data_IF_183288865701
#
_entry.id   IF_183288865701
#
_cell.length_a   1.000
_cell.length_b   1.000
_cell.length_c   1.000
_cell.angle_alpha   90.00
_cell.angle_beta   90.00
_cell.angle_gamma   90.00
#
_symmetry.space_group_name_H-M   'P 1'
#
loop_
_entity.id
_entity.type
_entity.pdbx_description
1 polymer ?
#
# COMPACT_ATOMS: atom_id res chain seq x y z
N UNK A 1 3.25 8.83 9.76
CA UNK A 1 2.12 7.59 10.04
C UNK A 1 2.97 7.63 11.34
N UNK A 2 2.09 8.02 12.77
CA UNK A 2 2.17 7.03 13.99
C UNK A 2 2.00 5.92 14.57
N UNK A 3 2.86 5.12 15.22
CA UNK A 3 2.31 4.15 15.68
C UNK A 3 0.78 3.98 15.92
N UNK A 4 0.10 2.78 15.65
CA UNK A 4 -1.24 2.78 15.75
C UNK A 4 -1.92 2.86 14.51
N UNK A 5 -1.66 3.94 13.80
CA UNK A 5 -2.15 4.88 12.58
C UNK A 5 -2.01 4.07 11.63
N UNK A 6 -3.43 3.60 10.85
CA UNK A 6 -3.59 2.92 9.73
C UNK A 6 -3.29 4.03 8.76
N UNK A 7 -3.01 3.45 7.32
CA UNK A 7 -3.29 3.59 6.06
C UNK A 7 -4.89 3.66 5.64
N UNK A 8 -5.36 3.98 4.97
CA UNK A 8 -6.78 4.04 4.37
C UNK A 8 -7.04 4.09 2.88
N UNK A 9 -6.62 3.02 2.28
CA UNK A 9 -6.70 3.00 0.82
C UNK A 9 -8.56 3.34 0.12
N UNK A 10 -8.63 4.19 -0.64
CA UNK A 10 -10.35 4.38 -1.26
C UNK A 10 -10.13 4.38 -2.32
N UNK A 11 -10.24 3.85 -3.82
CA UNK A 11 -10.67 3.74 -4.73
C UNK A 11 -12.24 3.81 -5.02
N UNK A 12 -12.39 4.64 -5.71
CA UNK A 12 -13.77 4.78 -6.10
C UNK A 12 -14.05 4.20 -7.29
N UNK A 13 -15.74 3.40 -7.21
CA UNK A 13 -15.34 2.50 -9.06
C UNK A 13 -13.72 1.26 -8.67
N UNK A 14 -13.57 0.82 -7.88
CA UNK A 14 -12.43 -0.45 -8.09
C UNK A 14 -13.03 -1.44 -8.38
N UNK A 15 -12.33 -2.28 -9.61
CA UNK A 15 -12.48 -3.92 -9.82
C UNK A 15 -12.11 -4.45 -8.71
N UNK A 16 -12.63 -5.66 -8.62
CA UNK A 16 -12.74 -6.49 -7.26
C UNK A 16 -10.88 -7.06 -7.39
N UNK A 17 -10.26 -7.14 -8.31
CA UNK A 17 -8.98 -7.49 -8.43
C UNK A 17 -7.92 -6.58 -8.36
N UNK A 18 -7.80 -5.72 -7.42
CA UNK A 18 -6.12 -4.93 -7.70
C UNK A 18 -5.14 -5.36 -6.87
N UNK A 19 -3.74 -5.06 -7.36
CA UNK A 19 -2.74 -5.13 -7.24
C UNK A 19 -2.27 -3.71 -6.17
N UNK A 20 -1.44 -4.03 -4.74
CA UNK A 20 -1.21 -2.90 -4.23
C UNK A 20 0.38 -3.35 -4.32
N UNK A 21 1.56 -2.35 -4.55
CA UNK A 21 3.16 -2.78 -3.97
C UNK A 21 3.22 -1.74 -2.93
N UNK A 22 4.19 -1.72 -2.30
CA UNK A 22 4.74 -1.32 -1.19
C UNK A 22 6.27 -0.97 -2.08
N UNK A 23 7.12 0.03 -1.62
CA UNK A 23 8.71 -0.07 -2.18
C UNK A 23 9.20 0.75 -1.05
N UNK A 24 10.51 0.51 -0.04
CA UNK A 24 11.08 1.53 0.35
C UNK A 24 12.33 2.74 -1.34
N UNK A 25 12.89 3.77 -0.68
CA UNK A 25 13.22 4.57 -1.52
C UNK A 25 13.98 4.34 -2.44
N UNK A 26 14.79 2.90 -1.77
CA UNK A 26 15.30 2.10 -2.64
C UNK A 26 15.75 1.57 -4.02
N UNK A 27 13.57 1.29 -4.29
CA UNK A 27 12.98 0.13 -5.26
C UNK A 27 13.11 -0.93 -4.46
N UNK A 28 13.22 -1.30 -3.21
CA UNK A 28 13.01 -2.53 -2.71
C UNK A 28 11.64 -2.83 -2.61
N UNK A 29 11.10 -3.84 -3.52
CA UNK A 29 9.77 -4.34 -2.75
C UNK A 29 9.66 -4.96 -1.25
N UNK A 30 8.67 -4.56 -0.43
CA UNK A 30 8.62 -4.79 0.73
C UNK A 30 7.46 -5.21 1.53
N UNK A 31 6.27 -5.45 0.65
CA UNK A 31 5.02 -6.16 0.23
C UNK A 31 4.32 -6.03 -1.13
N UNK A 32 3.65 -7.05 -1.58
CA UNK A 32 2.21 -7.35 -2.77
C UNK A 32 1.40 -7.40 -1.99
N UNK A 33 0.12 -7.18 -2.01
CA UNK A 33 -1.45 -7.60 -2.08
C UNK A 33 -2.05 -7.81 -3.49
N UNK A 34 -2.63 -8.78 -3.30
CA UNK A 34 -4.02 -8.53 -4.26
C UNK A 34 -5.10 -8.97 -3.70
N UNK A 35 -6.19 -8.50 -4.63
CA UNK A 35 -7.48 -8.71 -3.68
C UNK A 35 -8.67 -7.33 -3.84
N UNK A 36 -9.63 -7.47 -3.36
CA UNK A 36 -10.38 -6.42 -2.60
C UNK A 36 -9.75 -5.33 -2.15
N UNK A 37 -9.99 -4.02 -2.30
CA UNK A 37 -9.25 -2.89 -1.62
C UNK A 37 -9.24 -3.24 -0.08
N UNK A 38 -10.54 -3.84 0.51
CA UNK A 38 -10.33 -4.37 2.18
C UNK A 38 -9.67 -4.89 2.41
N UNK A 39 -9.39 -6.16 1.25
CA UNK A 39 -8.24 -6.92 1.49
C UNK A 39 -6.74 -6.63 1.69
N UNK A 40 -7.12 -5.56 0.50
CA UNK A 40 -5.48 -4.33 0.24
C UNK A 40 -5.14 -3.89 1.30
N UNK A 41 -6.40 -3.01 2.08
CA UNK A 41 -5.93 -2.10 3.37
C UNK A 41 -5.31 -3.04 4.61
N UNK A 42 -6.10 -4.31 4.60
CA UNK A 42 -5.52 -5.06 5.73
C UNK A 42 -3.98 -5.81 5.67
N UNK A 43 -3.46 -6.20 4.32
CA UNK A 43 -2.40 -6.47 4.34
C UNK A 43 -1.33 -5.41 4.28
N UNK A 44 -1.69 -4.13 3.70
CA UNK A 44 -1.17 -3.38 3.77
C UNK A 44 -0.55 -2.93 5.27
N UNK A 45 -1.90 -2.80 5.63
CA UNK A 45 -1.77 -2.14 7.14
C UNK A 45 -0.92 -2.82 8.46
N UNK A 46 -1.33 -4.74 8.35
CA UNK A 46 -0.81 -5.65 8.47
C UNK A 46 1.16 -5.68 8.57
N UNK A 47 1.52 -5.13 7.75
CA UNK A 47 2.89 -4.79 6.97
C UNK A 47 3.21 -3.55 7.50
N UNK A 48 2.79 -2.39 7.32
CA UNK A 48 3.02 -1.04 7.68
C UNK A 48 3.19 -1.38 9.48
N UNK A 49 2.69 -1.84 10.31
CA UNK A 49 3.04 -1.93 11.67
C UNK A 49 4.37 -2.54 12.12
N UNK A 50 4.83 -2.86 10.81
CA UNK A 50 6.02 -3.79 11.06
C UNK A 50 7.34 -3.27 10.58
N UNK A 51 7.15 -2.04 9.80
CA UNK A 51 7.82 -1.03 9.12
C UNK A 51 8.70 -0.17 10.07
N UNK A 52 10.33 -0.27 9.61
CA UNK A 52 10.58 0.93 10.70
C UNK A 52 10.39 2.68 10.27
N UNK A 53 10.24 3.21 11.07
CA UNK A 53 10.39 4.84 10.82
C UNK A 53 11.52 4.93 8.87
N UNK A 54 10.78 5.76 8.12
CA UNK A 54 11.16 5.52 6.92
C UNK A 54 9.67 6.42 5.88
N UNK A 55 10.10 6.47 4.72
CA UNK A 55 9.79 6.64 3.83
C UNK A 55 9.33 5.55 2.60
N UNK A 56 8.08 5.51 2.98
CA UNK A 56 7.77 4.37 1.29
C UNK A 56 6.49 5.12 0.58
N UNK A 57 6.64 3.98 -0.85
CA UNK A 57 6.00 4.67 -1.80
C UNK A 57 4.94 3.41 -2.09
N UNK A 58 3.62 3.75 -2.45
CA UNK A 58 2.55 2.76 -2.36
C UNK A 58 2.26 2.86 -3.81
N UNK A 59 2.29 1.50 -4.36
CA UNK A 59 1.97 1.67 -5.63
C UNK A 59 0.06 0.48 -6.44
N UNK A 60 -0.79 1.12 -6.34
CA UNK A 60 -1.76 0.11 -6.66
C UNK A 60 -2.34 0.15 -8.13
N UNK A 61 -2.59 -0.88 -8.70
CA UNK A 61 -2.65 -1.13 -10.07
C UNK A 61 -4.07 -1.83 -9.99
N UNK A 62 -4.92 -1.56 -11.25
CA UNK A 62 -6.14 -1.84 -11.76
C UNK A 62 -5.13 -3.19 -12.93
N UNK A 63 -5.16 -4.37 -13.06
CA UNK A 63 -4.68 -5.19 -13.68
C UNK A 63 -3.22 -4.82 -13.93
N UNK A 64 -2.93 -4.34 -14.51
CA UNK A 64 -1.12 -4.22 -15.45
C UNK A 64 -0.63 -2.63 -14.87
N UNK A 65 -1.64 -2.15 -15.07
CA UNK A 65 -1.46 -0.59 -15.55
C UNK A 65 -1.74 0.07 -13.89
N UNK A 66 -0.91 0.92 -13.53
CA UNK A 66 -0.37 1.40 -12.16
C UNK A 66 -1.71 2.57 -12.47
N UNK A 67 -2.78 2.79 -11.46
CA UNK A 67 -3.73 3.61 -11.29
C UNK A 67 -3.01 5.14 -10.52
N UNK A 68 -2.68 4.66 -9.47
CA UNK A 68 -2.36 5.39 -8.30
C UNK A 68 -0.98 5.31 -7.56
N UNK A 69 -0.37 6.35 -7.21
CA UNK A 69 1.31 5.82 -6.65
C UNK A 69 1.42 7.16 -5.73
N UNK A 70 1.48 6.44 -4.26
CA UNK A 70 1.30 7.62 -3.45
C UNK A 70 2.64 7.30 -2.19
N UNK A 71 3.39 8.63 -1.84
CA UNK A 71 3.99 8.37 -0.59
C UNK A 71 3.52 8.77 0.95
N UNK A 72 4.02 7.16 1.34
CA UNK A 72 4.14 6.97 3.11
C UNK A 72 5.11 7.65 3.54
N UNK A 73 4.54 8.41 4.43
CA UNK A 73 6.08 9.11 6.01
C UNK A 73 5.60 8.02 7.02
N UNK A 74 5.95 7.14 7.34
CA UNK A 74 6.17 6.62 8.91
C UNK A 74 7.02 7.27 9.71
N UNK A 75 6.50 7.74 10.78
CA UNK A 75 6.77 8.10 12.23
C UNK A 75 7.37 7.18 13.31
#
# INVERSE_FOLDING_TARGET
MKSGQKLNIAIKNAKRNLKAEIYDMTGQLLTAARGSVEEINKKVNDRMQNLKTGIYIISIYDEDTSLYQSKIIKE
#
